data_IF_242268007918
#
_entry.id   IF_242268007918
#
_cell.length_a   1.000
_cell.length_b   1.000
_cell.length_c   1.000
_cell.angle_alpha   90.00
_cell.angle_beta   90.00
_cell.angle_gamma   90.00
#
_symmetry.space_group_name_H-M   'P 1'
#
loop_
_entity.id
_entity.type
_entity.pdbx_description
1 polymer ?
#
# COMPACT_ATOMS: atom_id res chain seq x y z
N UNK A 1 -5.70 13.96 -8.02
CA UNK A 1 -4.31 14.53 -7.32
C UNK A 1 -3.58 13.70 -7.41
N UNK A 2 -2.29 13.76 -7.88
CA UNK A 2 -0.89 12.91 -8.15
C UNK A 2 -0.58 12.20 -7.31
N UNK A 3 0.21 11.33 -7.07
CA UNK A 3 1.25 11.03 -5.83
C UNK A 3 2.78 12.14 -5.97
N UNK A 4 2.77 12.81 -5.03
CA UNK A 4 4.15 12.80 -4.73
C UNK A 4 5.21 12.39 -5.15
N UNK A 5 6.25 13.13 -4.95
CA UNK A 5 7.76 11.86 -5.50
C UNK A 5 7.57 11.69 -4.35
N UNK A 6 7.86 12.53 -3.11
CA UNK A 6 8.53 11.55 -2.21
C UNK A 6 7.36 10.71 -1.35
N UNK A 7 6.09 10.46 -1.51
CA UNK A 7 5.35 10.00 -1.34
C UNK A 7 5.75 8.29 -2.00
N UNK A 8 5.91 8.33 -3.19
CA UNK A 8 6.12 7.27 -4.54
C UNK A 8 7.44 6.88 -4.04
N UNK A 9 8.58 7.40 -3.30
CA UNK A 9 10.07 6.54 -2.83
C UNK A 9 9.50 6.08 -1.49
N UNK A 10 8.50 6.49 -0.64
CA UNK A 10 8.12 5.44 0.62
C UNK A 10 7.21 4.38 0.33
N UNK A 11 6.17 4.73 -0.65
CA UNK A 11 5.35 3.40 -1.62
C UNK A 11 6.40 2.67 -2.43
N UNK A 12 7.57 2.96 -2.36
CA UNK A 12 8.81 1.95 -3.24
C UNK A 12 9.13 1.03 -2.50
N UNK A 13 9.94 1.90 -1.46
CA UNK A 13 10.56 1.35 -0.38
C UNK A 13 10.22 -0.05 0.02
N UNK A 14 8.64 0.59 0.48
CA UNK A 14 7.69 -0.36 0.88
C UNK A 14 7.58 -1.58 0.42
N UNK A 15 7.34 -1.55 -0.85
CA UNK A 15 6.62 -2.83 -1.70
C UNK A 15 8.32 -3.66 -2.35
N UNK A 16 9.44 -2.80 -2.26
CA UNK A 16 11.19 -3.56 -2.34
C UNK A 16 10.72 -4.77 -1.05
N UNK A 17 10.57 -4.27 -0.16
CA UNK A 17 10.81 -5.11 1.33
C UNK A 17 9.42 -6.24 1.18
N UNK A 18 8.86 -6.04 0.44
CA UNK A 18 7.71 -7.31 0.60
C UNK A 18 7.77 -8.28 -1.11
N UNK A 19 8.11 -7.31 -1.71
CA UNK A 19 8.47 -8.48 -3.37
C UNK A 19 9.56 -8.42 -3.93
N UNK A 20 10.61 -7.68 -2.92
CA UNK A 20 12.13 -7.74 -3.68
C UNK A 20 12.16 -6.74 -5.15
N UNK A 21 13.13 -6.73 -5.51
CA UNK A 21 13.74 -5.99 -6.65
C UNK A 21 13.21 -5.77 -8.12
N UNK A 22 11.66 -6.93 -8.30
CA UNK A 22 11.29 -6.39 -9.57
C UNK A 22 10.37 -5.38 -8.85
N UNK A 23 9.85 -4.47 -8.36
CA UNK A 23 9.23 -3.41 -7.99
C UNK A 23 9.75 -2.18 -8.55
N UNK A 24 11.06 -1.88 -8.81
CA UNK A 24 11.74 -1.09 -9.27
C UNK A 24 10.96 -0.68 -10.53
N UNK A 25 10.40 -1.61 -11.35
CA UNK A 25 9.97 -2.11 -12.75
C UNK A 25 7.97 -1.04 -12.04
N UNK A 26 7.87 -1.41 -11.37
CA UNK A 26 6.48 -1.07 -11.30
C UNK A 26 6.32 0.59 -11.14
N UNK A 27 5.10 0.72 -12.04
CA UNK A 27 4.61 1.88 -11.71
C UNK A 27 4.21 2.88 -10.53
N UNK A 28 4.67 3.15 -9.88
CA UNK A 28 4.18 3.96 -8.46
C UNK A 28 3.28 5.23 -8.53
N UNK A 29 2.07 4.96 -9.38
CA UNK A 29 0.91 5.48 -9.55
C UNK A 29 -0.18 5.42 -8.82
N UNK A 30 -1.29 6.33 -8.81
CA UNK A 30 -2.79 6.37 -7.93
C UNK A 30 -2.87 4.78 -7.88
N UNK A 31 -3.41 3.94 -8.75
CA UNK A 31 -3.79 2.23 -8.76
C UNK A 31 -2.82 1.66 -7.87
N UNK A 32 -1.61 1.49 -7.87
CA UNK A 32 -0.50 1.13 -7.34
C UNK A 32 -0.63 1.43 -5.78
N UNK A 33 -0.92 2.36 -5.46
CA UNK A 33 -1.39 3.36 -4.04
C UNK A 33 -2.48 2.66 -3.65
N UNK A 34 -3.65 2.58 -4.60
CA UNK A 34 -5.33 1.97 -3.93
C UNK A 34 -4.70 0.52 -3.69
N UNK A 35 -4.03 -0.36 -4.82
CA UNK A 35 -3.72 -2.05 -4.14
C UNK A 35 -2.68 -1.99 -2.98
N UNK A 36 -1.82 -1.11 -2.49
CA UNK A 36 -1.36 -1.39 -1.30
C UNK A 36 -1.83 -0.95 -0.31
N UNK A 37 -2.89 -0.25 -0.58
CA UNK A 37 -4.17 0.54 0.43
C UNK A 37 -4.86 -1.20 1.11
N UNK A 38 -5.22 -1.44 -0.20
CA UNK A 38 -6.41 -2.71 -0.39
C UNK A 38 -5.19 -3.71 0.65
N UNK A 39 -4.37 -4.08 -0.21
CA UNK A 39 -3.09 -4.85 1.29
C UNK A 39 -3.12 -4.75 2.57
N UNK A 40 -3.28 -3.26 2.64
CA UNK A 40 -2.89 -3.22 4.34
C UNK A 40 -4.14 -3.54 4.52
N UNK A 41 -5.55 -3.08 4.09
CA UNK A 41 -6.73 -3.57 5.05
C UNK A 41 -7.01 -4.79 5.05
N UNK A 42 -6.82 -5.24 4.12
CA UNK A 42 -6.87 -6.71 4.25
C UNK A 42 -5.79 -7.62 5.44
N UNK A 43 -4.57 -6.75 5.60
CA UNK A 43 -4.08 -7.36 6.68
C UNK A 43 -3.87 -7.18 7.42
N UNK A 44 -4.90 -6.05 7.57
CA UNK A 44 -5.27 -5.64 9.31
C UNK A 44 -6.25 -6.38 9.96
N UNK A 45 -6.91 -7.89 9.38
CA UNK A 45 -7.44 -8.59 10.27
C UNK A 45 -6.77 -9.44 10.72
N UNK A 46 -5.31 -8.92 10.79
CA UNK A 46 -4.08 -9.64 11.53
C UNK A 46 -2.91 -8.77 12.36
N UNK A 47 -3.57 -7.44 11.66
CA UNK A 47 -2.24 -6.64 12.19
C UNK A 47 -2.97 -5.57 13.22
N UNK A 48 -2.62 -5.21 14.10
CA UNK A 48 -2.52 -3.57 15.17
C UNK A 48 -2.94 -2.24 14.33
N UNK A 49 -2.57 -1.73 13.06
CA UNK A 49 -2.63 -1.05 11.88
C UNK A 49 -4.52 -1.38 11.60
N UNK A 50 -5.33 -1.93 12.05
CA UNK A 50 -6.49 -1.43 12.33
C UNK A 50 -6.94 0.18 12.56
N UNK A 51 -6.23 0.42 13.16
CA UNK A 51 -6.78 2.07 13.62
C UNK A 51 -6.25 3.06 12.52
N UNK A 52 -5.22 2.57 11.61
CA UNK A 52 -4.39 3.57 11.21
C UNK A 52 -5.10 3.70 9.63
N UNK A 53 -5.85 2.16 9.03
CA UNK A 53 -6.18 2.08 7.73
C UNK A 53 -7.69 2.62 8.04
N UNK A 54 -8.15 3.86 7.36
CA UNK A 54 -9.51 3.88 7.31
C UNK A 54 -10.32 3.38 6.84
N UNK A 55 -12.04 2.92 7.88
CA UNK A 55 -12.47 2.16 7.36
C UNK A 55 -12.49 1.74 5.34
N UNK A 56 -13.19 0.76 4.88
CA UNK A 56 -12.87 0.88 3.59
C UNK A 56 -13.97 1.36 2.89
N UNK A 57 -13.79 1.93 1.63
CA UNK A 57 -14.34 3.41 0.90
C UNK A 57 -15.16 2.43 -0.14
N UNK A 58 -16.49 2.67 -0.65
CA UNK A 58 -17.34 2.35 -0.90
C UNK A 58 -16.50 1.76 -2.65
N UNK A 59 -17.31 0.82 -2.97
CA UNK A 59 -16.75 0.15 -4.36
C UNK A 59 -16.49 1.22 -5.43
N UNK A 60 -15.42 0.88 -6.11
CA UNK A 60 -15.46 2.12 -7.62
C UNK A 60 -14.71 3.53 -7.14
N UNK A 61 -13.97 3.80 -6.11
CA UNK A 61 -13.64 5.35 -5.54
C UNK A 61 -11.80 4.55 -5.17
N UNK A 62 -11.11 5.83 -5.80
CA UNK A 62 -9.50 5.44 -5.58
C UNK A 62 -9.52 5.46 -3.73
N UNK A 63 -8.58 4.86 -3.42
CA UNK A 63 -8.32 4.92 -2.05
C UNK A 63 -7.36 6.64 -2.10
N UNK A 64 -6.60 6.86 -2.80
CA UNK A 64 -5.93 8.12 -2.40
C UNK A 64 -6.83 9.28 -2.74
N UNK A 65 -8.04 9.29 -3.86
CA UNK A 65 -8.90 10.59 -3.31
C UNK A 65 -9.26 10.51 -2.29
N UNK A 66 -9.93 9.73 -1.27
CA UNK A 66 -10.90 9.25 -0.29
C UNK A 66 -9.90 9.71 0.82
N UNK A 67 -8.70 9.02 0.96
CA UNK A 67 -7.80 9.89 1.93
C UNK A 67 -7.54 11.02 2.48
N UNK A 68 -8.16 11.53 3.51
CA UNK A 68 -7.17 13.08 3.82
C UNK A 68 -5.76 13.06 3.56
N UNK A 69 -5.35 14.05 3.19
CA UNK A 69 -3.87 14.89 3.20
C UNK A 69 -3.02 14.07 4.14
N UNK A 70 -3.67 14.06 5.73
CA UNK A 70 -2.99 13.39 6.87
C UNK A 70 -3.14 12.40 7.36
N UNK A 71 -4.43 11.28 6.78
CA UNK A 71 -4.36 10.18 6.66
C UNK A 71 -3.15 9.46 5.64
N UNK A 72 -2.94 9.93 5.01
CA UNK A 72 -1.85 9.65 3.36
C UNK A 72 -0.87 9.61 4.01
N UNK A 73 -0.28 10.81 4.91
CA UNK A 73 1.17 11.40 5.51
C UNK A 73 1.56 10.42 6.66
N UNK A 74 0.15 10.17 7.42
CA UNK A 74 0.33 9.23 8.69
C UNK A 74 0.44 7.38 8.22
N UNK A 75 -0.38 7.40 7.41
CA UNK A 75 -0.01 5.28 6.33
C UNK A 75 1.27 5.78 6.08
N UNK A 76 1.90 7.01 5.04
CA UNK A 76 3.32 6.54 4.72
C UNK A 76 4.63 6.54 6.15
N UNK A 77 4.11 7.73 6.88
CA UNK A 77 4.96 7.56 7.83
C UNK A 77 5.37 6.38 8.33
N UNK A 78 4.28 5.40 9.22
CA UNK A 78 4.17 4.86 9.45
C UNK A 78 5.14 3.66 8.82
N UNK A 79 4.62 3.09 7.59
CA UNK A 79 5.37 2.63 6.75
C UNK A 79 6.95 2.27 6.15
N UNK A 80 7.48 3.95 7.27
CA UNK A 80 8.35 3.99 6.84
C UNK A 80 9.39 3.71 8.52
N UNK A 81 8.43 3.63 9.47
CA UNK A 81 8.48 3.59 11.16
C UNK A 81 9.00 2.59 11.53
N UNK A 82 7.92 1.87 11.30
CA UNK A 82 7.14 0.30 11.92
C UNK A 82 7.23 -0.94 11.02
N UNK A 83 8.66 -1.35 10.71
CA UNK A 83 9.30 -2.21 10.03
C UNK A 83 9.14 -3.81 10.27
N UNK A 84 9.11 -4.11 11.87
CA UNK A 84 9.69 -5.02 12.21
C UNK A 84 8.18 -6.22 12.56
N UNK A 85 7.11 -5.76 13.13
CA UNK A 85 6.32 -6.41 13.75
C UNK A 85 5.44 -6.41 13.23
N UNK A 86 5.14 -6.04 12.02
CA UNK A 86 3.61 -6.39 11.09
C UNK A 86 3.69 -7.33 9.78
N UNK A 87 5.29 -7.00 9.45
CA UNK A 87 6.09 -7.86 8.22
C UNK A 87 5.26 -8.86 7.65
N UNK A 88 5.10 -9.66 8.61
CA UNK A 88 4.61 -11.58 8.71
C UNK A 88 3.36 -11.76 8.41
N UNK A 89 2.21 -10.42 8.89
CA UNK A 89 1.04 -10.30 8.37
C UNK A 89 0.80 -10.04 7.01
N UNK A 90 1.57 -8.89 6.24
CA UNK A 90 1.65 -8.05 5.36
C UNK A 90 2.30 -8.70 4.25
N UNK A 91 3.04 -9.87 4.78
CA UNK A 91 3.69 -10.63 3.68
C UNK A 91 2.78 -11.64 3.23
N UNK A 92 2.06 -12.48 4.37
CA UNK A 92 0.85 -13.54 3.88
C UNK A 92 0.07 -12.48 3.07
N UNK A 93 -0.45 -11.68 3.45
CA UNK A 93 -2.05 -11.21 2.54
C UNK A 93 -1.16 -10.30 1.11
N UNK A 94 0.23 -10.16 1.37
CA UNK A 94 1.44 -9.71 -0.09
C UNK A 94 1.24 -10.83 -1.11
N UNK A 95 1.34 -11.72 -0.45
CA UNK A 95 1.51 -13.32 -1.36
C UNK A 95 -0.46 -13.80 -1.93
N UNK A 96 -1.09 -13.61 -1.56
CA UNK A 96 -2.45 -13.97 -2.02
C UNK A 96 -2.93 -12.52 -2.42
N UNK A 97 -2.84 -11.38 -2.67
CA UNK A 97 -2.74 -10.25 -3.50
C UNK A 97 -1.41 -10.26 -4.82
N UNK A 98 -0.67 -11.31 -4.80
CA UNK A 98 0.56 -10.98 -5.58
C UNK A 98 -0.27 -10.57 -7.14
N UNK A 99 -1.05 -11.75 -7.63
CA UNK A 99 -2.05 -11.28 -8.90
C UNK A 99 -2.26 -9.91 -9.31
N UNK A 100 -2.80 -9.67 -8.46
CA UNK A 100 -3.16 -8.35 -8.17
C UNK A 100 -1.91 -6.97 -8.44
N UNK A 101 -1.19 -7.02 -7.68
CA UNK A 101 0.00 -5.88 -7.98
C UNK A 101 0.61 -6.89 -9.62
N UNK A 102 0.84 -7.59 -9.57
CA UNK A 102 1.51 -7.93 -10.89
C UNK A 102 0.20 -7.32 -12.43
N UNK A 103 -1.21 -7.23 -12.29
CA UNK A 103 -2.05 -6.64 -13.40
C UNK A 103 -2.09 -5.49 -13.01
N UNK A 104 -2.15 -4.38 -11.71
CA UNK A 104 -1.41 -3.22 -11.61
C UNK A 104 -0.29 -3.05 -12.40
N UNK A 105 0.86 -3.64 -12.07
CA UNK A 105 2.09 -3.76 -12.55
C UNK A 105 2.08 -3.16 -14.14
N UNK A 106 1.30 -4.39 -14.43
CA UNK A 106 0.97 -4.17 -16.08
C UNK A 106 0.13 -3.24 -16.91
N UNK A 107 -0.23 -2.38 -15.67
CA UNK A 107 -1.37 -0.87 -16.25
C UNK A 107 -3.00 -1.63 -16.56
N UNK A 108 -2.84 -2.86 -16.28
CA UNK A 108 -4.29 -3.47 -15.87
C UNK A 108 -4.93 -2.86 -14.59
#
# INVERSE_FOLDING_TARGET
MDLDIADQEVLRSFLIKLYGSQVNKWPMNEKMFDTTYQLLDESSKCSDLMDLVPRPYAPGKSAIKYLTKQARSMLLRQLKTREMHYLSCVRTTAFSLKHNFMAVASGL
#
